data_IF_677370723801
#
_entry.id   IF_677370723801
#
_cell.length_a   1.000
_cell.length_b   1.000
_cell.length_c   1.000
_cell.angle_alpha   90.00
_cell.angle_beta   90.00
_cell.angle_gamma   90.00
#
_symmetry.space_group_name_H-M   'P 1'
#
loop_
_entity.id
_entity.type
_entity.pdbx_description
1 polymer ?
#
# COMPACT_ATOMS: atom_id res chain seq x y z
N UNK A 1 2.39 17.55 -4.33
CA UNK A 1 3.14 16.42 -3.52
C UNK A 1 3.74 16.91 -2.28
N UNK A 2 3.39 15.84 -0.91
CA UNK A 2 3.76 16.45 0.35
C UNK A 2 4.94 15.83 0.49
N UNK A 3 6.06 15.93 1.36
CA UNK A 3 7.02 16.12 1.78
C UNK A 3 6.96 14.48 2.30
N UNK A 4 5.98 14.20 3.15
CA UNK A 4 5.68 13.09 3.45
C UNK A 4 5.53 11.76 2.30
N UNK A 5 4.61 12.16 1.18
CA UNK A 5 4.18 11.49 0.14
C UNK A 5 5.87 10.99 -0.29
N UNK A 6 6.64 12.11 -0.89
CA UNK A 6 8.00 11.52 -1.43
C UNK A 6 9.07 10.56 -0.48
N UNK A 7 8.83 11.15 0.94
CA UNK A 7 9.56 9.89 1.65
C UNK A 7 9.12 8.39 1.75
N UNK A 8 7.68 8.10 1.55
CA UNK A 8 7.46 6.76 1.76
C UNK A 8 7.38 6.49 0.17
N UNK A 9 6.93 7.23 -0.55
CA UNK A 9 7.22 6.64 -2.18
C UNK A 9 8.90 6.50 -2.07
N UNK A 10 10.10 7.42 -2.06
CA UNK A 10 11.12 6.89 -1.98
C UNK A 10 11.79 5.74 -0.94
N UNK A 11 11.03 5.40 -0.11
CA UNK A 11 11.18 4.37 0.89
C UNK A 11 10.78 3.10 0.10
N UNK A 12 9.47 2.74 -0.37
CA UNK A 12 9.23 2.16 -1.63
C UNK A 12 9.98 1.56 -2.64
N UNK A 13 11.01 2.93 -3.27
CA UNK A 13 11.60 2.57 -4.19
C UNK A 13 12.79 1.88 -3.86
N UNK A 14 13.55 2.09 -2.89
CA UNK A 14 14.80 1.69 -2.06
C UNK A 14 15.03 0.00 -1.53
N UNK A 15 13.41 0.21 -0.65
CA UNK A 15 12.95 -1.72 -0.97
C UNK A 15 12.64 -2.54 -2.00
N UNK A 16 12.22 -1.86 -3.53
CA UNK A 16 11.73 -2.55 -4.52
C UNK A 16 13.77 -2.92 -5.14
N UNK A 17 14.81 -2.18 -5.28
CA UNK A 17 15.71 -2.16 -5.59
C UNK A 17 16.40 -3.83 -4.67
N UNK A 18 16.62 -3.52 -2.99
CA UNK A 18 17.13 -4.18 -2.24
C UNK A 18 16.37 -6.18 -2.77
N UNK A 19 14.94 -5.71 -3.14
CA UNK A 19 14.47 -7.12 -3.55
C UNK A 19 14.73 -7.68 -5.01
N UNK A 20 14.98 -7.21 -5.93
CA UNK A 20 15.36 -6.86 -7.00
C UNK A 20 16.76 -8.10 -7.45
N UNK A 21 16.43 -9.24 -8.05
CA UNK A 21 17.54 -9.69 -8.23
C UNK A 21 18.45 -9.73 -9.34
N UNK A 22 18.32 -8.45 -10.30
CA UNK A 22 18.63 -7.91 -11.33
C UNK A 22 19.84 -6.22 -10.73
N UNK A 23 19.30 -6.57 -9.50
CA UNK A 23 20.11 -5.08 -8.81
C UNK A 23 21.39 -5.57 -8.71
N UNK A 24 22.44 -4.85 -8.71
CA UNK A 24 24.00 -5.08 -8.01
C UNK A 24 23.81 -4.94 -6.34
N UNK A 25 25.01 -5.71 -6.21
CA UNK A 25 25.36 -5.76 -4.38
C UNK A 25 25.65 -4.53 -4.08
N UNK A 26 26.56 -4.00 -4.69
CA UNK A 26 26.70 -1.81 -4.05
C UNK A 26 25.87 -1.32 -4.49
N UNK A 27 24.66 -1.48 -5.36
CA UNK A 27 23.61 -1.08 -5.27
C UNK A 27 22.41 -1.11 -4.22
N UNK A 28 22.25 -2.01 -3.96
CA UNK A 28 21.55 -3.08 -2.38
C UNK A 28 22.19 -1.90 -1.42
N UNK A 29 23.45 -2.58 -1.32
CA UNK A 29 24.17 -1.76 0.36
C UNK A 29 24.02 0.02 0.07
N UNK A 30 23.60 0.44 -1.15
CA UNK A 30 23.43 1.81 -1.03
C UNK A 30 22.36 1.97 -0.58
N UNK A 31 21.05 1.60 -1.44
CA UNK A 31 19.56 1.52 -1.34
C UNK A 31 19.64 1.30 0.41
N UNK A 32 19.49 0.13 1.08
CA UNK A 32 19.86 -0.14 2.47
C UNK A 32 19.96 1.21 3.49
N UNK A 33 21.74 2.34 2.50
CA UNK A 33 22.20 3.01 3.51
C UNK A 33 21.06 4.29 3.68
N UNK A 34 20.36 4.17 2.28
CA UNK A 34 19.25 5.47 2.33
C UNK A 34 18.05 4.88 3.29
N UNK A 35 17.41 4.05 2.83
CA UNK A 35 16.20 3.76 4.15
C UNK A 35 16.31 3.54 5.32
N UNK A 36 17.67 3.42 5.84
CA UNK A 36 18.23 3.46 7.09
C UNK A 36 18.44 5.06 7.07
N UNK A 37 18.95 5.55 6.87
CA UNK A 37 17.97 7.71 6.71
C UNK A 37 16.96 7.80 6.35
N UNK A 38 15.98 7.38 5.78
CA UNK A 38 14.60 7.49 5.81
C UNK A 38 13.89 6.89 6.70
N UNK A 39 14.70 6.19 7.73
CA UNK A 39 13.85 5.85 9.09
C UNK A 39 13.44 4.49 9.42
N UNK A 40 14.56 3.76 8.28
CA UNK A 40 14.07 2.09 7.64
C UNK A 40 13.43 1.51 7.16
N UNK A 41 13.13 0.46 6.96
CA UNK A 41 12.45 -0.26 6.12
C UNK A 41 10.59 -0.46 6.67
N UNK A 42 10.54 0.50 7.87
CA UNK A 42 9.41 0.70 7.72
C UNK A 42 9.04 1.97 8.05
N UNK A 43 7.92 2.72 7.19
CA UNK A 43 7.72 3.59 7.39
C UNK A 43 6.71 4.24 8.65
N UNK A 44 6.89 5.17 9.38
CA UNK A 44 6.44 4.99 10.61
C UNK A 44 4.69 5.24 10.49
N UNK A 45 3.75 5.03 11.05
CA UNK A 45 2.65 5.15 11.03
C UNK A 45 2.09 6.67 10.58
N UNK A 46 2.49 7.61 11.33
CA UNK A 46 2.49 8.64 10.67
C UNK A 46 2.34 9.47 9.47
N UNK A 47 3.87 9.24 8.72
CA UNK A 47 3.95 9.24 7.50
C UNK A 47 2.91 8.57 6.73
N UNK A 48 2.56 7.41 6.89
CA UNK A 48 1.34 6.80 6.45
C UNK A 48 -0.06 7.67 5.77
N UNK A 49 0.29 7.88 7.42
CA UNK A 49 -1.39 8.90 7.68
C UNK A 49 -1.55 10.04 6.99
N UNK A 50 0.39 10.81 6.85
CA UNK A 50 0.11 11.89 6.43
C UNK A 50 0.12 11.78 4.78
N UNK A 51 0.93 10.84 3.79
CA UNK A 51 1.16 10.53 2.69
C UNK A 51 -0.59 10.51 1.81
N UNK A 52 -1.39 10.45 2.70
CA UNK A 52 -3.12 10.68 1.76
C UNK A 52 -3.39 9.51 1.56
N UNK A 53 -2.56 8.21 1.82
CA UNK A 53 -3.08 6.89 1.50
C UNK A 53 -4.12 6.26 2.58
N UNK A 54 -4.48 7.38 3.05
CA UNK A 54 -5.42 7.01 4.17
C UNK A 54 -6.91 7.87 3.86
N UNK A 55 -7.00 8.16 3.08
CA UNK A 55 -7.38 9.06 2.17
C UNK A 55 -8.39 8.50 1.03
N UNK A 56 -8.07 7.05 1.12
CA UNK A 56 -9.06 6.49 -0.17
C UNK A 56 -10.78 6.88 -0.39
N UNK A 57 -10.77 7.32 -1.59
CA UNK A 57 -12.26 7.39 -1.94
C UNK A 57 -13.24 6.04 -1.54
N UNK A 58 -14.04 6.91 -1.15
CA UNK A 58 -15.03 5.75 -0.05
C UNK A 58 -16.03 5.20 -1.57
N UNK A 59 -16.15 5.63 -2.17
CA UNK A 59 -16.96 5.30 -3.71
C UNK A 59 -15.63 4.17 -4.31
N UNK A 60 -15.26 4.38 -4.72
CA UNK A 60 -13.74 3.68 -4.88
C UNK A 60 -13.67 2.44 -4.41
N UNK A 61 -13.57 2.21 -2.99
CA UNK A 61 -13.71 1.71 -1.90
C UNK A 61 -14.39 0.78 -2.18
N UNK A 62 -15.52 1.15 -1.84
CA UNK A 62 -17.08 0.10 -2.43
C UNK A 62 -17.41 -0.56 -3.77
N UNK A 63 -16.75 0.02 -4.78
CA UNK A 63 -16.78 -0.71 -5.59
C UNK A 63 -15.59 -1.61 -5.58
N UNK A 64 -14.47 -1.75 -5.25
CA UNK A 64 -13.77 -2.81 -5.39
C UNK A 64 -14.15 -3.72 -4.23
N UNK A 65 -15.00 -3.79 -3.25
CA UNK A 65 -15.76 -4.47 -2.32
C UNK A 65 -16.50 -5.56 -3.03
N UNK A 66 -17.39 -4.39 -3.86
CA UNK A 66 -18.65 -5.34 -4.67
C UNK A 66 -17.78 -6.47 -5.75
N UNK A 67 -16.67 -5.36 -6.26
CA UNK A 67 -16.44 -6.76 -7.33
C UNK A 67 -15.89 -7.87 -6.70
N UNK A 68 -15.00 -7.59 -4.89
CA UNK A 68 -14.28 -8.78 -4.74
C UNK A 68 -15.86 -10.00 -4.22
N UNK A 69 -16.42 -9.49 -3.73
CA UNK A 69 -18.24 -10.04 -3.42
C UNK A 69 -18.36 -10.68 -4.73
N UNK A 70 -18.00 -10.40 -5.85
CA UNK A 70 -19.06 -11.42 -7.09
C UNK A 70 -17.33 -12.17 -8.04
N UNK A 71 -16.40 -12.38 -7.23
CA UNK A 71 -15.40 -12.60 -7.86
C UNK A 71 -15.27 -13.71 -7.54
N UNK A 72 -15.19 -15.00 -8.74
CA UNK A 72 -15.43 -16.37 -8.71
C UNK A 72 -13.82 -17.14 -8.39
N UNK A 73 -12.86 -16.00 -8.19
CA UNK A 73 -11.08 -15.98 -8.41
C UNK A 73 -10.79 -15.93 -6.98
N UNK A 74 -12.23 -15.07 -5.94
CA UNK A 74 -11.36 -15.20 -4.46
C UNK A 74 -12.03 -16.34 -3.40
N UNK A 75 -11.53 -16.26 -2.71
CA UNK A 75 -12.14 -17.59 -1.67
C UNK A 75 -13.37 -17.13 -0.83
N UNK A 76 -14.70 -17.93 -0.44
CA UNK A 76 -15.58 -17.71 -0.46
C UNK A 76 -15.79 -16.97 1.02
N UNK A 77 -15.10 -16.99 1.65
CA UNK A 77 -14.51 -16.11 3.09
C UNK A 77 -13.81 -14.95 2.34
N UNK A 78 -12.99 -14.45 2.09
CA UNK A 78 -13.14 -12.99 1.01
C UNK A 78 -14.33 -12.63 0.18
N UNK A 79 -14.66 -12.95 -0.02
CA UNK A 79 -16.29 -12.84 -1.44
C UNK A 79 -17.09 -12.48 0.07
N UNK A 80 -17.29 -13.01 0.80
CA UNK A 80 -18.69 -13.28 1.96
C UNK A 80 -17.90 -11.99 2.77
N UNK A 81 -17.06 -11.63 3.66
CA UNK A 81 -16.23 -10.18 3.82
C UNK A 81 -16.47 -9.52 3.26
N UNK A 82 -16.14 -9.44 1.89
CA UNK A 82 -16.52 -8.14 0.80
C UNK A 82 -17.84 -7.60 1.07
N UNK A 83 -18.70 -8.74 0.90
CA UNK A 83 -20.44 -8.43 0.85
C UNK A 83 -20.85 -7.68 2.05
N UNK A 84 -20.53 -8.53 3.43
CA UNK A 84 -20.31 -7.70 4.88
C UNK A 84 -20.36 -5.93 4.64
N UNK A 85 -19.49 -6.06 3.88
CA UNK A 85 -18.83 -4.22 4.19
C UNK A 85 -18.85 -3.65 3.56
N UNK A 86 -20.08 -4.04 2.46
CA UNK A 86 -20.58 -3.09 1.72
C UNK A 86 -22.12 -2.77 1.41
N UNK A 87 -22.44 -3.78 2.39
CA UNK A 87 -23.67 -4.03 2.75
C UNK A 87 -23.90 -3.01 4.67
N UNK A 88 -22.81 -2.79 4.78
CA UNK A 88 -22.55 -1.71 5.87
C UNK A 88 -22.33 -0.21 5.54
N UNK A 89 -22.59 -0.14 3.90
CA UNK A 89 -22.09 1.27 3.12
C UNK A 89 -22.50 0.83 1.98
N UNK A 90 -24.31 1.00 2.44
CA UNK A 90 -24.62 1.13 0.87
C UNK A 90 -24.40 2.32 0.24
N UNK A 91 -24.21 2.07 -1.03
CA UNK A 91 -24.26 4.05 -1.80
C UNK A 91 -25.85 3.98 -1.38
N UNK A 92 -25.69 5.71 -0.88
CA UNK A 92 -26.51 6.71 -1.20
C UNK A 92 -26.48 7.09 -2.75
#
# INVERSE_FOLDING_TARGET
>A
MSSAEERVNAMRGYKATLNNPRVSDEAKQNAQSMLDQLGGDQPSHDLYSESGEQNKDPMRVNAGLKAAAHNPNVSDEARRNAAERVGENPEE
#
